data_IF_495217146335
#
_entry.id   IF_495217146335
#
_cell.length_a   1.000
_cell.length_b   1.000
_cell.length_c   1.000
_cell.angle_alpha   90.00
_cell.angle_beta   90.00
_cell.angle_gamma   90.00
#
_symmetry.space_group_name_H-M   'P 1'
#
loop_
_entity.id
_entity.type
_entity.pdbx_description
1 polymer ?
#
# COMPACT_ATOMS: atom_id res chain seq x y z
N UNK A 1 -2.31 20.46 -12.84
CA UNK A 1 -2.57 19.30 -12.24
C UNK A 1 -1.56 18.90 -11.34
N UNK A 2 -1.99 19.20 -9.80
CA UNK A 2 -1.97 18.83 -8.79
C UNK A 2 -1.71 16.91 -8.41
N UNK A 3 -0.89 16.36 -7.87
CA UNK A 3 -0.78 14.98 -7.55
C UNK A 3 -2.19 14.18 -7.64
N UNK A 4 -2.65 14.09 -8.48
CA UNK A 4 -4.07 13.44 -8.39
C UNK A 4 -5.16 14.03 -7.17
N UNK A 5 -4.97 15.00 -7.15
CA UNK A 5 -5.51 15.84 -5.68
C UNK A 5 -5.12 15.90 -4.58
N UNK A 6 -3.73 15.60 -4.24
CA UNK A 6 -2.95 16.09 -3.15
C UNK A 6 -1.98 17.19 -3.77
N UNK A 7 -2.07 18.25 -2.38
CA UNK A 7 -1.33 18.93 -2.17
C UNK A 7 0.16 19.04 -2.92
N UNK A 8 0.62 18.18 -2.17
CA UNK A 8 2.30 17.45 -2.07
C UNK A 8 2.28 16.20 -2.35
N UNK A 9 3.71 15.95 -2.90
CA UNK A 9 4.05 14.66 -2.89
C UNK A 9 4.16 14.24 -1.28
N UNK A 10 4.15 14.74 -0.22
CA UNK A 10 4.71 14.24 0.87
C UNK A 10 2.82 13.64 1.01
N UNK A 11 2.17 14.87 1.05
CA UNK A 11 0.93 14.30 1.20
C UNK A 11 -0.04 12.86 0.81
N UNK A 12 0.34 12.93 -0.54
CA UNK A 12 0.37 11.68 -1.18
C UNK A 12 0.88 10.10 -0.54
N UNK A 13 2.16 10.68 0.00
CA UNK A 13 3.14 9.40 0.24
C UNK A 13 2.45 9.12 2.18
N UNK A 14 2.36 10.31 3.28
CA UNK A 14 1.18 10.01 4.04
C UNK A 14 -0.23 9.07 3.47
N UNK A 15 0.00 9.47 2.26
CA UNK A 15 -1.69 8.97 2.03
C UNK A 15 -1.71 7.47 1.85
N UNK A 16 -0.33 7.09 0.86
CA UNK A 16 -0.15 5.88 0.88
C UNK A 16 0.08 4.99 1.69
N UNK A 17 1.13 5.49 3.49
CA UNK A 17 1.42 4.98 4.37
C UNK A 17 -0.01 4.96 5.23
N UNK A 18 -1.08 5.45 4.81
CA UNK A 18 -2.11 5.31 5.94
C UNK A 18 -2.94 4.24 4.89
N UNK A 19 -3.14 4.17 3.42
CA UNK A 19 -3.73 3.36 2.76
C UNK A 19 -2.82 1.90 3.07
N UNK A 20 -1.26 1.48 3.55
CA UNK A 20 -0.84 0.34 3.49
C UNK A 20 -0.95 0.03 5.04
N UNK A 21 -1.43 0.73 6.22
CA UNK A 21 -1.76 0.36 6.93
C UNK A 21 -2.79 -0.16 7.38
N UNK A 22 -3.93 -0.06 6.73
CA UNK A 22 -5.06 -0.17 6.68
C UNK A 22 -5.30 -1.06 5.87
N UNK A 23 -4.53 -1.73 4.74
CA UNK A 23 -5.01 -2.72 3.98
C UNK A 23 -3.92 -4.01 5.07
N UNK A 24 -2.60 -3.70 5.49
CA UNK A 24 -2.30 -4.04 6.75
C UNK A 24 -3.75 -4.86 7.40
N UNK A 25 -3.77 -4.06 7.98
CA UNK A 25 -5.36 -4.08 9.32
C UNK A 25 -6.32 -5.20 8.50
N UNK A 26 -6.50 -4.61 7.20
CA UNK A 26 -7.96 -5.35 6.93
C UNK A 26 -7.85 -7.02 6.45
N UNK A 27 -6.23 -6.86 6.41
CA UNK A 27 -5.76 -8.28 5.74
C UNK A 27 -5.63 -9.11 7.10
N UNK A 28 -5.45 -8.47 8.01
CA UNK A 28 -5.24 -9.22 9.39
C UNK A 28 -7.07 -9.26 9.94
N UNK A 29 -7.78 -8.74 9.56
CA UNK A 29 -9.05 -8.58 10.15
C UNK A 29 -9.71 -10.14 9.24
N UNK A 30 -9.36 -9.72 7.91
CA UNK A 30 -9.87 -10.97 7.21
C UNK A 30 -9.25 -12.42 7.29
N UNK A 31 -8.25 -12.62 7.55
CA UNK A 31 -7.63 -13.73 7.98
C UNK A 31 -7.71 -14.29 9.47
N UNK A 32 -7.87 -13.06 10.34
CA UNK A 32 -8.60 -13.69 11.75
C UNK A 32 -10.34 -13.83 11.35
N UNK A 33 -11.07 -13.54 10.60
CA UNK A 33 -12.49 -13.90 9.97
C UNK A 33 -12.47 -15.27 9.30
N UNK A 34 -11.48 -15.39 8.69
CA UNK A 34 -10.86 -17.06 7.77
C UNK A 34 -10.55 -18.33 8.54
N UNK A 35 -10.01 -17.61 9.83
CA UNK A 35 -9.35 -18.76 10.73
C UNK A 35 -10.57 -18.89 11.68
N UNK A 36 -11.68 -18.34 12.15
CA UNK A 36 -12.23 -18.17 13.05
C UNK A 36 -13.42 -18.94 12.49
N UNK A 37 -13.72 -18.79 10.66
CA UNK A 37 -14.68 -19.91 9.91
C UNK A 37 -14.13 -21.07 10.07
N UNK A 38 -13.19 -21.74 10.02
CA UNK A 38 -12.47 -23.39 10.57
C UNK A 38 -12.96 -23.65 11.25
N UNK A 39 -12.64 -22.89 12.34
CA UNK A 39 -12.96 -23.37 13.92
C UNK A 39 -14.59 -23.40 13.89
N UNK A 40 -15.31 -22.70 13.69
CA UNK A 40 -16.24 -22.91 13.83
C UNK A 40 -17.30 -23.79 12.84
N UNK A 41 -16.66 -24.08 11.52
CA UNK A 41 -17.35 -24.97 10.73
C UNK A 41 -16.85 -26.47 11.16
N UNK A 42 -15.80 -27.13 11.87
CA UNK A 42 -15.20 -27.85 12.52
C UNK A 42 -16.32 -28.10 13.87
N UNK A 43 -17.29 -27.17 14.49
CA UNK A 43 -18.31 -27.33 15.52
C UNK A 43 -19.33 -27.95 14.85
N UNK A 44 -19.72 -27.18 13.65
CA UNK A 44 -21.69 -27.65 12.97
C UNK A 44 -21.32 -28.53 12.58
N UNK A 45 -20.48 -29.56 12.48
CA UNK A 45 -20.58 -30.85 12.42
C UNK A 45 -20.70 -31.48 13.01
N UNK A 46 -20.88 -31.40 14.40
CA UNK A 46 -21.19 -32.59 15.86
C UNK A 46 -22.69 -31.94 16.25
N UNK A 47 -23.52 -30.92 15.73
CA UNK A 47 -24.69 -30.95 16.30
C UNK A 47 -25.96 -29.80 15.28
N UNK A 48 -26.62 -30.50 14.30
CA UNK A 48 -27.82 -29.87 13.68
C UNK A 48 -29.24 -30.35 13.98
N UNK A 49 -29.89 -29.61 15.17
CA UNK A 49 -31.35 -30.02 15.17
C UNK A 49 -32.05 -29.01 14.24
N UNK A 50 -33.03 -29.87 13.61
CA UNK A 50 -33.61 -29.48 12.57
C UNK A 50 -34.81 -28.14 13.14
N UNK A 51 -34.27 -26.66 12.97
CA UNK A 51 -35.21 -26.04 13.31
C UNK A 51 -35.34 -24.64 13.00
N UNK A 52 -33.25 -24.11 12.63
CA UNK A 52 -33.54 -22.32 12.65
C UNK A 52 -32.82 -21.93 11.45
N UNK A 53 -32.96 -22.44 10.29
CA UNK A 53 -32.33 -22.15 8.93
C UNK A 53 -32.21 -20.52 8.67
N UNK A 54 -33.72 -20.03 8.75
CA UNK A 54 -33.49 -18.63 8.45
C UNK A 54 -33.01 -17.29 8.70
N UNK A 55 -32.35 -17.70 9.95
CA UNK A 55 -31.49 -16.93 10.70
C UNK A 55 -29.69 -16.60 10.08
N UNK A 56 -29.45 -18.25 9.94
CA UNK A 56 -28.21 -18.12 9.89
C UNK A 56 -27.69 -17.79 8.27
N UNK A 57 -28.82 -17.94 7.44
CA UNK A 57 -28.79 -17.00 6.00
C UNK A 57 -28.71 -15.79 6.08
N UNK A 58 -29.46 -14.94 7.21
CA UNK A 58 -29.36 -13.87 7.12
C UNK A 58 -27.95 -13.38 7.68
N UNK A 59 -27.24 -13.75 8.87
CA UNK A 59 -25.88 -13.49 8.96
C UNK A 59 -24.73 -13.75 7.83
N UNK A 60 -24.96 -15.24 7.32
CA UNK A 60 -23.91 -15.46 5.97
C UNK A 60 -23.89 -14.18 5.18
N UNK A 61 -25.17 -13.86 4.46
CA UNK A 61 -25.53 -12.70 3.55
C UNK A 61 -25.01 -11.70 3.95
N UNK A 62 -24.88 -10.79 5.45
CA UNK A 62 -24.49 -9.90 5.62
C UNK A 62 -23.10 -9.85 6.33
N UNK A 63 -22.34 -11.04 6.08
CA UNK A 63 -21.11 -11.61 6.39
C UNK A 63 -20.51 -11.14 4.72
N UNK A 64 -20.60 -11.91 3.69
CA UNK A 64 -20.24 -11.98 2.70
C UNK A 64 -20.38 -10.54 1.79
N UNK A 65 -21.42 -9.39 2.05
CA UNK A 65 -21.55 -7.96 1.87
C UNK A 65 -19.98 -7.50 2.80
N UNK A 66 -19.79 -7.73 3.80
CA UNK A 66 -18.79 -7.21 4.65
C UNK A 66 -17.27 -7.22 4.02
N UNK A 67 -17.40 -8.79 3.92
CA UNK A 67 -16.17 -9.14 2.83
C UNK A 67 -16.00 -8.71 1.61
N UNK A 68 -16.91 -8.53 0.69
CA UNK A 68 -16.97 -7.74 -0.55
C UNK A 68 -16.61 -6.58 -0.22
N UNK A 69 -16.94 -5.87 0.78
CA UNK A 69 -16.63 -4.18 1.03
C UNK A 69 -15.10 -4.14 1.25
N UNK A 70 -14.93 -5.21 2.30
CA UNK A 70 -13.50 -5.48 2.48
C UNK A 70 -12.34 -5.18 1.67
N UNK A 71 -12.79 -6.25 0.85
CA UNK A 71 -11.89 -6.62 -0.58
C UNK A 71 -11.63 -5.43 -1.30
N UNK A 72 -12.74 -4.46 -1.86
CA UNK A 72 -13.19 -3.22 -2.69
C UNK A 72 -12.35 -2.07 -2.01
N UNK A 73 -11.98 -2.06 -0.99
CA UNK A 73 -10.97 -1.51 0.21
C UNK A 73 -9.89 -1.84 -0.19
N UNK A 74 -9.54 -3.01 -0.10
CA UNK A 74 -7.99 -3.40 -0.32
C UNK A 74 -7.81 -2.98 -1.60
N UNK A 75 -8.75 -3.30 -2.83
CA UNK A 75 -8.26 -3.11 -4.17
C UNK A 75 -8.05 -1.60 -4.51
N UNK A 76 -8.41 -0.35 -3.29
CA UNK A 76 -8.57 0.88 -3.51
C UNK A 76 -7.16 1.31 -2.72
N UNK A 77 -6.91 0.83 -1.93
CA UNK A 77 -5.62 0.73 -1.24
C UNK A 77 -4.69 0.06 -2.06
N UNK A 78 -4.94 -0.81 -2.41
CA UNK A 78 -3.37 -1.31 -3.44
C UNK A 78 -3.82 -0.72 -4.85
N UNK A 79 -4.49 0.00 -5.40
CA UNK A 79 -3.98 1.29 -6.30
C UNK A 79 -3.35 2.38 -5.91
N UNK A 80 -3.62 2.99 -4.95
CA UNK A 80 -2.90 4.39 -4.60
C UNK A 80 -1.56 3.43 -4.19
N UNK A 81 -1.26 2.13 -3.69
CA UNK A 81 0.14 1.93 -3.53
C UNK A 81 0.92 1.44 -4.88
N UNK A 82 -0.20 0.79 -5.97
CA UNK A 82 0.76 0.79 -7.18
C UNK A 82 0.90 1.90 -7.68
N UNK A 83 0.41 3.15 -7.56
CA UNK A 83 0.67 4.30 -7.99
C UNK A 83 1.71 4.93 -7.60
N UNK A 84 2.17 4.66 -6.23
CA UNK A 84 3.43 4.86 -5.75
C UNK A 84 4.67 4.32 -5.95
N UNK A 85 4.25 2.50 -5.91
CA UNK A 85 5.33 2.36 -6.83
C UNK A 85 5.53 2.42 -7.97
N UNK A 86 4.93 2.94 -9.30
CA UNK A 86 5.23 3.44 -10.21
C UNK A 86 6.02 4.75 -10.01
N UNK A 87 5.24 5.84 -8.93
CA UNK A 87 6.67 6.92 -8.65
C UNK A 87 7.96 6.22 -8.35
N UNK A 88 7.79 5.90 -7.70
CA UNK A 88 9.64 4.78 -7.28
C UNK A 88 10.45 4.55 -7.99
N UNK A 89 9.43 3.19 -9.21
CA UNK A 89 10.50 2.46 -9.99
C UNK A 89 10.02 2.88 -11.49
N UNK A 90 9.42 3.56 -11.84
CA UNK A 90 8.78 4.10 -12.88
C UNK A 90 8.24 2.91 -13.29
N UNK A 91 7.28 3.21 -14.49
CA UNK A 91 6.10 2.52 -15.28
C UNK A 91 5.97 1.26 -15.59
N UNK A 92 5.17 0.22 -14.66
CA UNK A 92 5.00 -1.23 -14.75
C UNK A 92 6.44 -1.87 -13.79
N UNK A 93 6.96 -0.79 -13.04
CA UNK A 93 7.86 -1.38 -12.14
C UNK A 93 9.13 -1.53 -12.45
N UNK A 94 9.41 -1.06 -13.92
CA UNK A 94 10.31 -2.02 -14.69
C UNK A 94 11.65 -1.46 -14.52
N UNK A 95 12.05 -0.41 -13.81
CA UNK A 95 13.64 0.40 -13.81
C UNK A 95 13.80 1.30 -14.72
N UNK A 96 12.47 1.61 -15.76
CA UNK A 96 13.14 2.88 -16.62
C UNK A 96 12.80 4.18 -16.37
N UNK A 97 12.31 4.34 -14.66
CA UNK A 97 12.18 5.32 -14.67
C UNK A 97 11.84 5.50 -12.98
N UNK A 98 10.54 6.66 -12.56
CA UNK A 98 10.86 6.75 -11.23
C UNK A 98 12.23 7.59 -10.63
N UNK A 99 12.08 7.67 -9.15
CA UNK A 99 12.81 8.05 -8.64
C UNK A 99 14.14 7.40 -8.66
N UNK A 100 14.19 6.12 -8.30
CA UNK A 100 15.09 4.91 -8.46
C UNK A 100 16.14 5.44 -9.70
N UNK A 101 15.52 6.19 -10.81
CA UNK A 101 16.08 6.25 -12.44
C UNK A 101 16.67 7.24 -12.08
N UNK A 102 15.68 8.67 -11.14
CA UNK A 102 16.37 10.02 -10.73
C UNK A 102 17.71 10.40 -10.11
N UNK A 103 17.21 9.89 -8.76
CA UNK A 103 17.78 10.01 -7.65
C UNK A 103 18.94 8.65 -7.12
N UNK A 104 18.47 7.40 -7.64
CA UNK A 104 19.21 6.12 -7.21
C UNK A 104 18.40 4.91 -6.79
N UNK A 105 18.45 3.99 -6.58
CA UNK A 105 17.87 2.68 -6.00
C UNK A 105 17.91 2.81 -4.05
N UNK A 106 19.03 3.66 -3.82
CA UNK A 106 19.05 3.90 -2.14
C UNK A 106 17.66 5.29 -2.02
N UNK A 107 17.21 5.98 -2.77
CA UNK A 107 16.09 6.96 -2.40
C UNK A 107 15.03 6.13 -2.38
N UNK A 108 14.78 5.70 -3.63
CA UNK A 108 13.60 4.87 -4.16
C UNK A 108 13.33 3.43 -2.59
N UNK A 109 14.28 2.77 -2.53
CA UNK A 109 14.22 1.94 -0.67
C UNK A 109 13.96 2.58 0.44
N UNK A 110 14.40 3.88 0.62
CA UNK A 110 14.18 4.54 1.88
C UNK A 110 12.53 5.41 1.79
N UNK A 111 12.28 5.38 0.56
CA UNK A 111 11.01 5.80 0.47
C UNK A 111 9.95 4.72 0.28
N UNK A 112 10.01 3.37 -0.47
CA UNK A 112 9.39 2.08 -0.47
C UNK A 112 9.00 2.00 1.10
N UNK A 113 10.37 1.63 1.65
CA UNK A 113 10.42 1.02 2.84
C UNK A 113 9.62 1.68 4.37
N UNK A 114 9.78 3.06 4.04
CA UNK A 114 9.21 4.08 4.71
C UNK A 114 7.62 4.51 4.60
N UNK A 115 7.33 4.44 4.01
CA UNK A 115 5.61 4.46 2.72
C UNK A 115 5.17 3.22 3.04
N UNK A 116 5.22 2.69 2.04
CA UNK A 116 4.23 1.18 1.48
C UNK A 116 4.93 0.08 3.13
N UNK A 117 6.63 -0.32 3.47
CA UNK A 117 6.82 -0.90 4.28
C UNK A 117 5.96 0.00 6.04
N UNK A 118 5.37 1.13 5.95
CA UNK A 118 4.96 1.94 6.97
C UNK A 118 5.87 1.71 7.81
N UNK A 119 7.94 1.45 7.96
CA UNK A 119 7.91 1.65 8.95
C UNK A 119 8.77 2.92 9.20
N UNK A 120 9.09 2.74 10.23
CA UNK A 120 10.02 4.16 10.65
C UNK A 120 11.46 4.18 10.42
N UNK A 121 11.87 5.84 10.28
CA UNK A 121 13.20 5.89 10.11
C UNK A 121 14.48 5.40 10.23
N UNK A 122 14.13 4.98 11.49
CA UNK A 122 14.94 3.93 12.43
C UNK A 122 15.06 3.11 11.92
N UNK A 123 13.71 1.88 11.31
CA UNK A 123 13.75 0.91 11.00
C UNK A 123 14.38 0.71 9.36
N UNK A 124 13.91 1.65 8.74
CA UNK A 124 14.86 1.61 7.37
C UNK A 124 16.38 1.81 7.58
N UNK A 125 16.63 2.71 8.58
CA UNK A 125 18.15 3.35 8.57
C UNK A 125 18.67 1.63 8.50
N UNK A 126 18.39 0.65 9.90
CA UNK A 126 18.64 -0.54 9.51
C UNK A 126 19.48 -1.23 8.52
N UNK A 127 17.56 -1.17 7.99
CA UNK A 127 17.58 -1.84 6.83
C UNK A 127 18.29 -1.73 5.94
N UNK A 128 18.43 -0.52 5.24
CA UNK A 128 19.19 0.33 3.93
C UNK A 128 20.61 0.40 4.25
N UNK A 129 21.07 -0.21 5.94
CA UNK A 129 22.52 0.45 6.02
C UNK A 129 22.99 1.62 6.13
N UNK A 130 22.02 2.54 6.31
CA UNK A 130 22.70 4.26 6.44
C UNK A 130 22.30 4.80 7.27
N UNK A 131 22.84 6.18 7.86
CA UNK A 131 22.42 6.69 8.91
C UNK A 131 20.57 6.99 8.70
N UNK A 132 19.92 7.10 10.17
CA UNK A 132 18.48 7.75 10.45
C UNK A 132 18.87 9.28 9.77
N UNK A 133 19.82 9.85 10.06
CA UNK A 133 19.88 11.72 9.14
C UNK A 133 19.99 11.99 7.43
N UNK A 134 20.70 10.69 7.38
CA UNK A 134 21.08 10.28 5.60
C UNK A 134 19.57 9.60 5.04
N UNK A 135 18.58 8.81 5.92
CA UNK A 135 17.44 8.65 5.67
C UNK A 135 16.66 9.67 5.04
N UNK A 136 16.51 10.62 6.19
CA UNK A 136 15.90 11.94 6.21
C UNK A 136 16.36 12.69 5.11
N UNK A 137 17.09 12.86 4.79
CA UNK A 137 17.54 13.76 3.65
C UNK A 137 17.43 13.09 2.09
N UNK A 138 17.82 11.83 2.30
CA UNK A 138 17.19 11.22 0.78
C UNK A 138 15.89 11.16 0.72
N UNK A 139 14.67 11.05 2.12
CA UNK A 139 13.40 11.44 1.76
C UNK A 139 13.21 12.83 0.99
N UNK A 140 13.39 13.97 2.01
CA UNK A 140 13.10 15.10 1.58
C UNK A 140 13.74 15.71 0.13
N UNK A 141 14.58 14.94 -0.48
CA UNK A 141 15.26 15.37 -1.42
C UNK A 141 14.20 14.61 -2.34
N UNK A 142 13.94 13.00 -2.50
CA UNK A 142 13.33 12.32 -3.41
C UNK A 142 11.44 13.14 -3.23
N UNK A 143 11.01 13.98 -2.09
CA UNK A 143 9.56 14.61 -1.97
C UNK A 143 9.44 16.11 -2.80
N UNK A 144 10.83 16.75 -2.38
CA UNK A 144 11.20 18.05 -3.18
C UNK A 144 11.18 17.51 -4.82
N UNK A 145 11.78 16.21 -5.40
CA UNK A 145 11.97 15.98 -6.83
C UNK A 145 10.56 15.46 -7.27
N UNK A 146 9.89 14.99 -7.02
CA UNK A 146 8.37 14.94 -6.93
C UNK A 146 7.54 16.08 -6.78
N UNK A 147 7.68 16.88 -6.12
CA UNK A 147 7.21 18.74 -5.91
C UNK A 147 7.27 19.27 -6.97
N UNK A 148 8.86 19.17 -7.76
CA UNK A 148 9.15 19.78 -8.55
C UNK A 148 9.02 19.57 -10.27
N UNK A 149 8.95 18.50 -10.26
CA UNK A 149 9.18 17.74 -11.32
C UNK A 149 7.65 17.15 -11.69
N UNK A 150 6.72 17.00 -10.91
CA UNK A 150 5.68 16.69 -11.20
C UNK A 150 5.52 15.23 -11.01
N UNK A 151 4.43 14.12 -10.56
CA UNK A 151 4.73 12.63 -11.19
C UNK A 151 4.91 12.17 -12.27
N UNK A 152 4.11 12.57 -13.14
CA UNK A 152 4.36 12.04 -14.38
C UNK A 152 5.57 11.67 -15.23
N UNK A 153 6.30 13.06 -14.86
CA UNK A 153 7.71 13.23 -15.39
C UNK A 153 9.01 12.27 -14.26
N UNK A 154 8.47 12.12 -13.49
CA UNK A 154 9.15 11.25 -12.29
C UNK A 154 8.74 10.09 -12.77
N UNK A 155 7.83 8.69 -12.94
CA UNK A 155 7.78 8.08 -13.59
C UNK A 155 8.02 7.73 -15.02
N UNK A 156 8.40 8.28 -15.54
CA UNK A 156 8.82 8.75 -17.02
C UNK A 156 10.11 8.70 -16.97
N UNK A 157 10.89 9.07 -16.18
CA UNK A 157 12.28 9.25 -15.35
C UNK A 157 13.10 9.94 -16.79
N UNK A 158 14.26 10.35 -16.44
CA UNK A 158 14.91 11.39 -17.25
C UNK A 158 15.30 10.75 -19.20
N UNK A 159 14.55 10.27 -19.42
CA UNK A 159 15.05 9.16 -20.51
C UNK A 159 13.80 9.62 -21.56
N UNK A 160 12.75 10.28 -21.47
CA UNK A 160 11.88 10.92 -22.24
C UNK A 160 11.82 11.60 -23.17
N UNK A 161 13.24 11.98 -23.46
CA UNK A 161 13.51 12.54 -24.32
C UNK A 161 14.16 12.05 -25.55
N UNK A 162 13.48 11.41 -26.09
CA UNK A 162 14.05 10.93 -27.69
C UNK A 162 13.24 10.78 -28.46
N UNK A 163 13.12 12.01 -29.35
CA UNK A 163 12.34 11.93 -31.07
C UNK A 163 11.10 13.05 -31.36
#
# INVERSE_FOLDING_TARGET
>A
MGFGGYASALEFFEGVRAAATEADRTWRELSVMQASEGVKAQRYTSAVAPGSNHDVMGLVDKRIDYERKLHRQLEQDYALIGTACEVLFGKDCKGSGGIESLLGSDYASVLYWRYIGHMSTREVSSLVGCSAATCITMTNVSLETCDSLGFDKVIKGAGSDEG
#
